data_IF_344368577384
#
_entry.id   IF_344368577384
#
_cell.length_a   1.000
_cell.length_b   1.000
_cell.length_c   1.000
_cell.angle_alpha   90.00
_cell.angle_beta   90.00
_cell.angle_gamma   90.00
#
_symmetry.space_group_name_H-M   'P 1'
#
loop_
_entity.id
_entity.type
_entity.pdbx_description
1 polymer ?
#
# COMPACT_ATOMS: atom_id res chain seq x y z
N UNK A 1 -16.00 3.78 6.97
CA UNK A 1 -15.85 4.93 5.60
C UNK A 1 -15.16 4.36 4.19
N UNK A 2 -13.67 4.15 5.06
CA UNK A 2 -13.24 3.33 3.56
C UNK A 2 -13.55 2.78 2.90
N UNK A 3 -14.61 1.83 3.13
CA UNK A 3 -15.22 0.95 1.93
C UNK A 3 -15.73 1.65 1.06
N UNK A 4 -15.64 3.01 1.01
CA UNK A 4 -16.61 4.07 -0.36
C UNK A 4 -15.64 4.30 -1.17
N UNK A 5 -16.04 4.01 -2.14
CA UNK A 5 -14.85 5.18 -3.65
C UNK A 5 -14.65 6.17 -3.55
N UNK A 6 -13.57 6.63 -3.97
CA UNK A 6 -13.29 8.13 -4.45
C UNK A 6 -14.67 8.94 -4.81
N UNK A 7 -14.84 8.45 -5.91
CA UNK A 7 -16.15 9.12 -6.95
C UNK A 7 -17.48 9.21 -6.23
N UNK A 8 -17.64 7.66 -5.71
CA UNK A 8 -18.70 8.00 -5.07
C UNK A 8 -20.00 7.43 -5.89
N UNK A 9 -21.34 7.01 -5.50
CA UNK A 9 -22.28 6.50 -6.99
C UNK A 9 -22.82 7.36 -7.91
N UNK A 10 -23.14 7.37 -9.13
CA UNK A 10 -23.37 8.01 -9.62
C UNK A 10 -24.96 8.88 -9.44
N UNK A 11 -25.68 8.16 -8.64
CA UNK A 11 -26.64 9.22 -8.20
C UNK A 11 -26.59 9.88 -7.50
N UNK A 12 -25.49 10.05 -6.73
CA UNK A 12 -25.09 11.02 -5.49
C UNK A 12 -24.36 12.24 -6.10
N UNK A 13 -23.49 11.87 -7.21
CA UNK A 13 -22.96 12.99 -8.81
C UNK A 13 -24.36 13.47 -8.87
N UNK A 14 -25.69 12.85 -9.48
CA UNK A 14 -26.64 13.79 -10.29
C UNK A 14 -27.62 14.45 -8.89
N UNK A 15 -27.02 14.40 -7.47
CA UNK A 15 -28.11 14.95 -6.66
C UNK A 15 -26.87 15.81 -5.91
N UNK A 16 -25.69 16.14 -6.50
CA UNK A 16 -25.24 17.35 -5.43
C UNK A 16 -25.76 18.86 -5.98
N UNK A 17 -25.50 19.44 -4.62
CA UNK A 17 -25.79 21.17 -5.04
C UNK A 17 -24.91 21.63 -4.44
N UNK A 18 -24.59 23.14 -5.18
CA UNK A 18 -23.74 23.72 -4.53
C UNK A 18 -23.69 24.30 -2.95
N UNK A 19 -24.60 23.92 -2.57
CA UNK A 19 -24.48 24.17 -0.99
C UNK A 19 -24.18 22.79 -0.41
N UNK A 20 -24.29 21.85 -0.66
CA UNK A 20 -23.08 20.38 -0.15
C UNK A 20 -22.00 20.81 -0.38
N UNK A 21 -21.19 21.13 -1.54
CA UNK A 21 -20.11 21.59 -1.90
C UNK A 21 -19.35 22.51 -1.13
N UNK A 22 -19.99 23.84 -0.65
CA UNK A 22 -20.02 25.20 0.08
C UNK A 22 -20.01 24.26 1.44
N UNK A 23 -20.40 24.07 2.26
CA UNK A 23 -20.58 22.94 3.21
C UNK A 23 -20.08 22.26 3.40
N UNK A 24 -19.02 21.02 2.46
CA UNK A 24 -17.54 20.14 2.13
C UNK A 24 -16.46 21.93 2.51
N UNK A 25 -16.14 22.41 1.94
CA UNK A 25 -15.30 23.40 1.91
C UNK A 25 -15.02 23.85 3.63
N UNK A 26 -16.40 24.57 3.83
CA UNK A 26 -16.41 24.90 5.03
C UNK A 26 -16.09 24.43 6.34
N UNK A 27 -16.20 22.81 6.33
CA UNK A 27 -16.35 21.88 7.00
C UNK A 27 -14.86 21.16 7.40
N UNK A 28 -14.24 21.19 5.81
CA UNK A 28 -13.05 20.31 5.58
C UNK A 28 -11.65 21.05 5.64
N UNK A 29 -11.89 22.71 5.10
CA UNK A 29 -10.67 23.20 4.39
C UNK A 29 -10.49 24.37 5.68
N UNK A 30 -9.72 23.82 6.57
CA UNK A 30 -9.60 24.41 7.69
C UNK A 30 -8.05 24.70 7.97
N UNK A 31 -7.76 25.93 8.54
CA UNK A 31 -6.02 25.74 8.98
C UNK A 31 -5.09 24.47 9.19
N UNK A 32 -6.04 24.33 10.47
CA UNK A 32 -5.80 22.81 11.35
C UNK A 32 -5.26 21.35 10.11
N UNK A 33 -5.75 21.53 9.11
CA UNK A 33 -6.01 20.80 8.15
C UNK A 33 -4.74 20.46 6.99
N UNK A 34 -4.43 21.60 6.98
CA UNK A 34 -3.82 22.46 5.61
C UNK A 34 -2.21 22.32 5.98
N UNK A 35 -1.72 21.66 4.95
CA UNK A 35 -0.17 22.11 4.82
C UNK A 35 0.17 22.99 3.57
N UNK A 36 0.81 23.99 3.81
CA UNK A 36 1.51 24.92 2.68
C UNK A 36 2.95 24.55 2.63
N UNK A 37 3.81 24.22 1.41
CA UNK A 37 4.63 23.70 1.18
C UNK A 37 5.24 24.30 0.29
N UNK A 38 6.47 24.35 0.19
CA UNK A 38 7.50 25.36 -0.63
C UNK A 38 8.68 24.47 -0.56
N UNK A 39 9.16 24.55 -2.43
CA UNK A 39 10.32 23.84 -2.32
C UNK A 39 11.49 24.33 -3.63
N UNK A 40 12.25 24.23 -3.43
CA UNK A 40 13.08 24.98 -4.54
C UNK A 40 13.82 26.48 -4.09
N UNK A 41 14.21 27.83 -5.33
CA UNK A 41 14.60 28.44 -4.54
C UNK A 41 13.25 29.57 -3.92
N UNK A 42 12.95 29.06 -2.59
CA UNK A 42 11.86 29.77 -1.87
C UNK A 42 12.52 29.56 -0.14
N UNK A 43 12.61 31.02 0.02
CA UNK A 43 13.13 31.67 1.18
C UNK A 43 10.99 31.48 2.34
N UNK A 44 12.15 30.73 3.31
CA UNK A 44 10.96 29.74 4.04
C UNK A 44 10.72 31.22 5.04
N UNK A 45 11.20 32.35 5.18
CA UNK A 45 10.65 33.50 5.83
C UNK A 45 9.32 34.04 4.92
N UNK A 46 10.13 34.45 3.86
CA UNK A 46 9.22 35.27 2.57
C UNK A 46 7.93 34.27 2.79
N UNK A 47 7.97 32.71 2.60
CA UNK A 47 6.92 32.14 2.40
C UNK A 47 5.71 32.30 3.66
N UNK A 48 6.44 31.98 4.92
CA UNK A 48 5.80 32.42 6.17
C UNK A 48 4.89 33.52 6.20
N UNK A 49 5.53 34.82 5.70
CA UNK A 49 5.17 36.09 5.45
C UNK A 49 3.94 36.54 4.64
N UNK A 50 3.85 35.41 3.42
CA UNK A 50 3.05 35.19 2.47
C UNK A 50 1.75 34.59 2.44
N UNK A 51 1.88 33.26 3.44
CA UNK A 51 0.95 32.66 3.75
C UNK A 51 0.37 33.41 5.21
N UNK A 52 0.60 34.03 6.05
CA UNK A 52 0.16 34.75 6.97
C UNK A 52 -0.64 36.24 6.43
N UNK A 53 0.13 36.57 5.38
CA UNK A 53 -0.61 37.24 4.61
C UNK A 53 -2.08 36.72 3.99
N UNK A 54 -2.12 35.72 2.97
CA UNK A 54 -3.03 35.26 2.54
C UNK A 54 -4.35 34.30 2.58
N UNK A 55 -3.33 33.40 4.00
CA UNK A 55 -4.43 32.69 4.40
C UNK A 55 -4.76 32.70 6.15
N UNK A 56 -4.61 34.04 6.54
CA UNK A 56 -5.06 33.98 8.22
C UNK A 56 -6.29 34.53 8.26
N UNK A 57 -7.17 34.18 7.61
CA UNK A 57 -8.55 34.41 7.64
C UNK A 57 -8.77 32.79 7.60
N UNK A 58 -8.34 31.68 7.16
CA UNK A 58 -9.14 30.56 7.20
C UNK A 58 -9.73 30.27 8.26
N UNK A 59 -10.76 29.79 8.08
CA UNK A 59 -11.22 28.94 9.78
C UNK A 59 -10.21 27.83 10.25
N UNK A 60 -10.45 27.73 11.12
CA UNK A 60 -9.90 26.60 12.27
C UNK A 60 -11.11 25.48 12.42
N UNK A 61 -10.95 23.88 12.20
CA UNK A 61 -12.30 23.21 12.88
C UNK A 61 -12.89 23.31 14.22
N UNK A 62 -13.38 22.89 14.34
CA UNK A 62 -14.34 22.94 15.82
C UNK A 62 -13.75 22.24 16.70
N UNK A 63 -13.45 20.70 16.10
CA UNK A 63 -12.34 20.15 16.75
C UNK A 63 -11.24 20.01 16.63
N UNK A 64 -10.15 20.38 16.97
CA UNK A 64 -8.50 20.64 16.18
C UNK A 64 -7.96 19.04 16.22
N UNK A 65 -7.20 19.22 15.61
CA UNK A 65 -6.62 17.81 15.51
C UNK A 65 -5.09 17.97 15.03
N UNK A 66 -3.97 17.72 15.88
CA UNK A 66 -2.94 17.78 15.25
C UNK A 66 -2.84 16.77 14.03
N UNK A 67 -1.95 17.54 13.29
CA UNK A 67 -1.48 16.70 11.73
C UNK A 67 -0.63 15.22 12.05
N UNK A 68 -1.51 14.14 11.46
CA UNK A 68 -0.67 12.55 11.99
C UNK A 68 -1.80 11.76 12.45
N UNK A 69 -2.62 12.60 13.35
CA UNK A 69 -3.70 12.07 14.80
C UNK A 69 -4.45 11.67 13.93
N UNK A 70 -5.20 10.42 14.89
CA UNK A 70 -6.29 10.27 14.41
C UNK A 70 -7.83 10.31 14.31
N UNK A 71 -8.07 11.00 13.09
CA UNK A 71 -9.69 11.94 13.24
C UNK A 71 -10.89 10.38 13.16
N UNK A 72 -10.87 9.49 12.88
CA UNK A 72 -11.98 8.58 12.96
C UNK A 72 -11.36 7.45 13.98
N UNK A 73 -12.60 6.70 13.90
CA UNK A 73 -12.91 5.28 14.78
C UNK A 73 -11.79 4.34 14.15
N UNK A 74 -11.63 3.68 14.80
CA UNK A 74 -10.63 2.16 14.54
C UNK A 74 -11.46 1.53 13.26
N UNK A 75 -11.23 2.00 11.86
CA UNK A 75 -11.40 0.93 10.35
C UNK A 75 -11.18 -1.10 11.13
N UNK A 76 -12.28 -1.46 10.68
CA UNK A 76 -12.36 -2.59 10.77
C UNK A 76 -11.92 -3.31 8.97
N UNK A 77 -10.91 -4.28 9.67
CA UNK A 77 -10.99 -5.31 8.42
C UNK A 77 -11.28 -6.27 8.69
N UNK A 78 -12.13 -6.68 7.38
CA UNK A 78 -12.61 -7.82 7.24
C UNK A 78 -12.44 -8.86 6.09
N UNK A 79 -11.99 -10.37 6.25
CA UNK A 79 -11.64 -10.89 5.30
C UNK A 79 -12.65 -11.56 4.48
N UNK A 80 -13.29 -11.35 3.39
CA UNK A 80 -14.05 -11.44 2.69
C UNK A 80 -13.34 -11.68 1.34
N UNK A 81 -14.77 -12.15 0.20
CA UNK A 81 -14.24 -12.18 -1.26
C UNK A 81 -14.81 -11.55 -2.03
N UNK A 82 -14.77 -11.24 -3.10
CA UNK A 82 -15.69 -10.53 -4.03
C UNK A 82 -14.99 -11.01 -5.61
N UNK A 83 -16.22 -11.78 -6.47
CA UNK A 83 -15.35 -12.41 -8.14
C UNK A 83 -16.71 -11.55 -8.76
N UNK A 84 -16.15 -10.67 -9.65
CA UNK A 84 -17.12 -10.34 -10.53
C UNK A 84 -16.46 -11.16 -12.22
N UNK A 85 -17.35 -12.31 -12.47
CA UNK A 85 -16.38 -13.23 -13.59
C UNK A 85 -17.46 -12.43 -14.81
N UNK A 86 -16.26 -12.39 -15.61
CA UNK A 86 -16.44 -12.03 -16.77
C UNK A 86 -15.56 -12.49 -18.34
N UNK A 87 -16.32 -13.36 -18.73
CA UNK A 87 -15.95 -14.38 -20.03
C UNK A 87 -15.18 -13.60 -21.34
N UNK A 88 -16.06 -12.24 -21.26
CA UNK A 88 -15.65 -11.21 -22.49
C UNK A 88 -13.77 -10.86 -22.38
N UNK A 89 -13.60 -10.71 -21.28
CA UNK A 89 -12.35 -10.99 -20.34
C UNK A 89 -10.83 -11.37 -21.43
N UNK A 90 -9.86 -11.13 -21.37
CA UNK A 90 -8.88 -11.81 -21.91
C UNK A 90 -8.15 -12.40 -20.87
N UNK A 91 -8.34 -11.86 -19.53
CA UNK A 91 -7.21 -12.06 -18.58
C UNK A 91 -8.39 -12.16 -17.12
N UNK A 92 -7.63 -12.90 -16.21
CA UNK A 92 -8.34 -13.07 -14.59
C UNK A 92 -6.96 -11.45 -13.81
N UNK A 93 -8.24 -10.98 -13.25
CA UNK A 93 -7.07 -10.00 -12.64
C UNK A 93 -7.93 -9.90 -10.96
N UNK A 94 -6.67 -10.59 -10.13
CA UNK A 94 -6.91 -10.48 -9.12
C UNK A 94 -5.92 -10.11 -7.56
N UNK A 95 -6.56 -8.94 -6.83
CA UNK A 95 -5.96 -8.77 -5.58
C UNK A 95 -6.17 -9.45 -4.63
N UNK A 96 -5.31 -10.03 -3.91
CA UNK A 96 -4.94 -10.88 -2.38
C UNK A 96 -4.82 -9.38 -1.64
N UNK A 97 -5.15 -9.34 -0.18
CA UNK A 97 -4.57 -8.42 1.13
C UNK A 97 -4.56 -9.05 2.35
N UNK A 98 -4.32 -8.86 2.92
CA UNK A 98 -4.01 -8.56 4.57
C UNK A 98 -4.97 -7.10 5.31
N UNK A 99 -4.98 -7.26 6.49
CA UNK A 99 -4.47 -5.80 6.98
C UNK A 99 -3.49 -5.83 7.52
N UNK A 100 -3.07 -4.84 6.37
CA UNK A 100 -1.97 -3.97 6.56
C UNK A 100 -1.53 -2.87 7.96
N UNK A 101 -0.32 -1.71 8.02
CA UNK A 101 -0.61 -0.96 9.09
C UNK A 101 -1.02 0.28 8.31
N UNK A 102 -1.14 1.10 9.56
CA UNK A 102 -1.23 2.57 9.09
C UNK A 102 0.50 3.41 9.36
N UNK A 103 0.40 4.70 8.82
CA UNK A 103 1.50 5.04 8.67
C UNK A 103 2.42 5.62 10.43
N UNK A 104 1.81 5.41 10.76
CA UNK A 104 2.68 5.77 12.73
C UNK A 104 2.86 4.56 13.08
N UNK A 105 2.49 3.21 12.26
CA UNK A 105 2.81 2.06 13.08
C UNK A 105 4.49 1.86 13.49
N UNK A 106 5.05 1.10 14.50
CA UNK A 106 6.66 0.73 14.48
C UNK A 106 6.24 -0.47 13.01
N UNK A 107 5.11 -0.96 12.82
CA UNK A 107 5.55 -1.78 11.89
C UNK A 107 5.71 -1.24 10.46
N UNK A 108 5.47 -0.44 10.34
CA UNK A 108 5.44 0.20 8.85
C UNK A 108 6.62 0.15 8.00
N UNK A 109 7.99 0.46 8.42
CA UNK A 109 9.36 -0.02 7.83
C UNK A 109 9.46 -1.50 7.74
N UNK A 110 9.14 -1.95 8.44
CA UNK A 110 8.61 -3.76 8.19
C UNK A 110 8.51 -4.45 7.22
N UNK A 111 6.67 -4.13 6.60
CA UNK A 111 5.92 -3.81 5.93
C UNK A 111 6.14 -3.58 4.57
N UNK A 112 7.18 -2.31 4.43
CA UNK A 112 7.44 -1.96 3.58
C UNK A 112 8.88 -2.81 2.72
N UNK A 113 9.72 -3.51 3.82
CA UNK A 113 11.01 -4.42 3.35
C UNK A 113 10.44 -5.32 3.04
N UNK A 114 9.36 -6.05 3.51
CA UNK A 114 8.70 -7.37 3.46
C UNK A 114 8.09 -7.07 1.65
N UNK A 115 7.31 -5.82 1.82
CA UNK A 115 6.71 -5.85 0.65
C UNK A 115 7.94 -5.52 -0.58
N UNK A 116 9.03 -4.99 -0.22
CA UNK A 116 10.25 -5.51 -1.67
C UNK A 116 11.00 -6.73 -1.39
N UNK A 117 10.72 -7.46 -0.48
CA UNK A 117 11.21 -8.79 -0.60
C UNK A 117 10.09 -9.33 -1.56
N UNK A 118 8.83 -9.57 -1.72
CA UNK A 118 7.92 -9.63 -2.64
C UNK A 118 8.52 -9.36 -4.43
N UNK A 119 8.49 -7.93 -3.94
CA UNK A 119 8.90 -7.42 -5.29
C UNK A 119 7.53 -7.04 -6.51
N UNK A 120 7.65 -6.56 -7.90
CA UNK A 120 6.88 -6.91 -8.56
C UNK A 120 7.80 -7.56 -9.83
N UNK A 121 6.61 -7.68 -10.76
CA UNK A 121 7.37 -8.88 -11.75
C UNK A 121 6.32 -8.44 -13.40
N UNK A 122 6.95 -8.62 -14.26
CA UNK A 122 5.97 -8.13 -15.41
C UNK A 122 7.23 -9.11 -16.71
N UNK A 123 6.06 -9.76 -17.64
CA UNK A 123 6.33 -10.76 -18.35
C UNK A 123 7.54 -9.59 -19.81
N UNK A 124 7.04 -8.13 -19.69
CA UNK A 124 7.60 -7.41 -20.67
C UNK A 124 9.01 -6.81 -20.78
N UNK A 125 9.51 -6.93 -19.21
CA UNK A 125 10.35 -6.70 -18.66
C UNK A 125 11.89 -7.56 -19.22
N UNK A 126 12.56 -7.01 -19.67
CA UNK A 126 14.07 -7.71 -20.63
C UNK A 126 14.63 -8.68 -19.37
N UNK A 127 14.76 -8.31 -18.22
CA UNK A 127 15.03 -9.03 -16.96
C UNK A 127 14.29 -9.98 -16.24
N UNK A 128 13.26 -10.18 -16.72
CA UNK A 128 11.90 -10.67 -16.58
C UNK A 128 12.49 -12.37 -15.41
N UNK A 129 13.38 -13.19 -16.33
CA UNK A 129 13.65 -14.35 -15.95
C UNK A 129 14.36 -14.23 -14.54
N UNK A 130 15.43 -13.20 -14.67
CA UNK A 130 16.77 -13.05 -14.43
C UNK A 130 16.29 -12.61 -12.77
N UNK A 131 14.92 -11.84 -12.51
CA UNK A 131 14.87 -11.19 -11.35
C UNK A 131 14.50 -11.98 -9.66
N UNK A 132 15.32 -11.65 -8.84
CA UNK A 132 15.99 -12.33 -7.60
C UNK A 132 14.61 -12.70 -6.66
N UNK A 133 13.32 -12.13 -7.00
CA UNK A 133 12.67 -12.25 -5.95
C UNK A 133 12.27 -14.17 -6.24
N UNK A 134 11.45 -15.03 -4.96
CA UNK A 134 11.77 -16.09 -5.42
C UNK A 134 10.26 -16.23 -5.92
N UNK A 135 9.03 -15.80 -6.11
CA UNK A 135 7.64 -15.20 -6.50
C UNK A 135 8.35 -15.32 -8.30
N UNK A 136 8.64 -14.34 -8.52
CA UNK A 136 9.58 -13.89 -9.60
C UNK A 136 10.18 -15.30 -10.56
N UNK A 137 10.93 -16.14 -10.32
CA UNK A 137 11.08 -17.07 -10.67
C UNK A 137 10.34 -18.18 -10.83
N UNK A 138 9.42 -18.06 -9.84
CA UNK A 138 8.46 -19.33 -10.13
C UNK A 138 7.32 -19.25 -11.05
N UNK A 139 6.99 -17.71 -11.20
CA UNK A 139 6.38 -17.51 -12.12
C UNK A 139 6.83 -17.41 -13.82
N UNK A 140 7.80 -16.87 -13.71
CA UNK A 140 8.18 -16.98 -15.06
C UNK A 140 9.05 -17.97 -15.46
N UNK A 141 8.97 -19.34 -14.80
CA UNK A 141 9.46 -20.62 -14.76
C UNK A 141 8.18 -21.56 -15.50
N UNK A 142 7.50 -20.90 -14.64
CA UNK A 142 5.69 -22.14 -15.11
C UNK A 142 4.79 -21.15 -15.95
N UNK A 143 5.10 -19.61 -16.52
CA UNK A 143 4.04 -18.99 -17.14
C UNK A 143 3.30 -18.75 -16.45
N UNK A 144 3.16 -18.56 -15.14
CA UNK A 144 1.98 -18.79 -14.24
C UNK A 144 0.69 -17.29 -14.34
N UNK A 145 1.58 -16.12 -14.48
CA UNK A 145 1.20 -14.39 -14.64
C UNK A 145 1.63 -14.27 -15.55
N UNK A 146 1.16 -12.70 -16.26
CA UNK A 146 1.12 -11.54 -17.03
C UNK A 146 1.94 -10.96 -16.86
N UNK A 147 1.42 -10.66 -15.32
CA UNK A 147 2.75 -9.48 -14.43
C UNK A 147 1.80 -10.01 -12.62
N UNK A 148 2.60 -9.50 -11.77
CA UNK A 148 2.44 -8.51 -10.42
C UNK A 148 3.14 -7.56 -10.49
N UNK A 149 2.26 -7.29 -8.38
CA UNK A 149 2.73 -5.88 -8.24
C UNK A 149 2.20 -6.46 -6.72
N UNK A 150 3.19 -6.05 -6.00
CA UNK A 150 2.90 -6.52 -4.37
C UNK A 150 2.69 -4.76 -4.02
N UNK A 151 2.12 -4.54 -3.18
CA UNK A 151 1.44 -3.17 -2.82
C UNK A 151 1.39 -3.13 -0.83
N UNK A 152 1.95 -1.99 -0.73
CA UNK A 152 1.51 -1.70 0.94
C UNK A 152 1.09 -0.42 1.12
N UNK A 153 -0.26 -0.55 1.36
CA UNK A 153 -0.96 0.87 1.42
C UNK A 153 -1.11 1.37 3.23
N UNK A 154 -1.05 2.72 3.68
CA UNK A 154 -1.01 2.57 4.53
C UNK A 154 -2.33 3.85 4.77
N UNK A 155 -3.19 3.68 5.90
CA UNK A 155 -4.15 5.05 6.15
C UNK A 155 -3.98 5.35 7.69
N UNK A 156 -4.42 6.03 7.86
CA UNK A 156 -4.04 6.55 9.10
C UNK A 156 -4.06 5.95 10.43
N UNK A 157 -5.15 4.58 10.51
CA UNK A 157 -5.46 3.59 11.60
C UNK A 157 -5.25 2.54 11.18
N UNK A 158 -5.38 1.62 9.82
CA UNK A 158 -5.14 1.02 9.00
C UNK A 158 -4.77 0.34 7.75
N UNK A 159 -4.25 -0.36 6.97
CA UNK A 159 -3.49 -0.40 6.17
C UNK A 159 -4.04 -1.87 4.94
N UNK A 160 -3.75 -1.68 3.65
CA UNK A 160 -3.55 -3.07 2.82
C UNK A 160 -2.18 -3.77 2.58
N UNK A 161 -1.98 -4.35 2.89
CA UNK A 161 -0.59 -5.20 2.27
C UNK A 161 -1.07 -6.71 1.64
N UNK A 162 -0.93 -6.46 0.46
CA UNK A 162 -0.96 -7.48 -0.36
C UNK A 162 -0.41 -7.39 -1.68
N UNK A 163 -0.63 -7.65 -2.60
CA UNK A 163 -0.50 -8.36 -3.96
C UNK A 163 -1.64 -8.47 -4.97
N UNK A 164 -1.12 -7.65 -6.09
CA UNK A 164 -2.38 -7.79 -7.33
C UNK A 164 -1.40 -8.61 -8.20
N UNK A 165 -2.37 -9.56 -9.44
CA UNK A 165 -1.96 -10.35 -10.11
C UNK A 165 -2.67 -10.40 -11.52
N UNK A 166 -2.09 -10.15 -12.54
CA UNK A 166 -2.91 -10.83 -14.12
C UNK A 166 -2.19 -11.60 -14.50
N UNK A 167 -3.16 -12.61 -14.95
CA UNK A 167 -2.62 -13.84 -15.69
C UNK A 167 -4.00 -14.23 -16.88
N UNK A 168 -3.05 -14.26 -18.23
CA UNK A 168 -4.72 -14.76 -19.12
C UNK A 168 -3.79 -16.82 -18.84
N UNK A 169 -3.36 -17.31 -18.17
CA UNK A 169 -3.33 -18.75 -17.71
C UNK A 169 -4.00 -19.23 -16.85
N UNK A 170 -5.71 -19.39 -17.34
CA UNK A 170 -6.94 -19.56 -16.66
C UNK A 170 -6.65 -21.01 -16.11
N UNK A 171 -5.95 -21.87 -16.64
CA UNK A 171 -5.86 -23.20 -15.93
C UNK A 171 -4.98 -23.45 -14.76
N UNK A 172 -4.37 -22.28 -14.42
CA UNK A 172 -3.08 -22.46 -13.50
C UNK A 172 -3.11 -21.45 -12.22
N UNK A 173 -4.42 -20.65 -12.38
CA UNK A 173 -5.02 -19.44 -11.52
C UNK A 173 -4.84 -20.06 -9.82
N UNK A 174 -5.28 -21.14 -9.40
CA UNK A 174 -4.73 -21.87 -8.48
C UNK A 174 -3.33 -22.00 -7.98
N UNK A 175 -2.37 -22.42 -8.80
CA UNK A 175 -1.20 -22.82 -8.84
C UNK A 175 -0.73 -21.42 -8.23
N UNK A 176 -1.15 -19.97 -9.48
CA UNK A 176 -0.39 -18.66 -9.08
C UNK A 176 -0.75 -18.38 -7.73
N UNK A 177 -2.02 -18.60 -7.60
CA UNK A 177 -2.47 -18.16 -5.71
C UNK A 177 -1.83 -18.54 -4.77
N UNK A 178 -1.69 -19.92 -5.29
CA UNK A 178 -0.93 -21.23 -4.17
C UNK A 178 0.62 -20.69 -4.08
N UNK A 179 1.24 -20.45 -4.95
CA UNK A 179 2.90 -20.19 -4.77
C UNK A 179 2.55 -18.77 -4.10
N UNK A 180 1.82 -17.87 -4.70
CA UNK A 180 2.10 -16.63 -3.77
C UNK A 180 2.16 -16.65 -2.56
N UNK A 181 1.13 -17.05 -1.98
CA UNK A 181 0.21 -17.41 -0.58
C UNK A 181 1.57 -18.29 0.12
N UNK A 182 2.28 -19.44 -0.51
CA UNK A 182 3.67 -20.32 -0.15
C UNK A 182 4.03 -19.14 0.14
N UNK A 183 4.87 -18.66 -0.68
CA UNK A 183 5.89 -17.23 -0.09
C UNK A 183 5.57 -16.50 0.98
N UNK A 184 4.23 -16.11 0.95
CA UNK A 184 3.60 -15.48 2.11
C UNK A 184 4.23 -16.17 3.25
N UNK A 185 3.82 -17.25 3.57
CA UNK A 185 3.43 -18.18 4.14
C UNK A 185 5.03 -18.62 5.01
N UNK A 186 6.40 -18.70 3.48
CA UNK A 186 7.75 -18.86 3.77
C UNK A 186 8.20 -17.07 4.72
N UNK A 187 7.68 -16.29 4.49
CA UNK A 187 8.52 -15.16 5.09
C UNK A 187 8.32 -15.62 6.66
N UNK A 188 6.88 -15.90 7.37
CA UNK A 188 6.90 -16.24 8.43
C UNK A 188 7.80 -17.06 9.52
N UNK A 189 8.50 -18.15 8.32
CA UNK A 189 8.78 -19.31 9.06
C UNK A 189 10.75 -18.92 8.93
N UNK A 190 11.36 -18.78 7.37
CA UNK A 190 12.49 -18.88 7.32
C UNK A 190 12.80 -17.46 6.18
N UNK A 191 12.57 -15.92 6.44
CA UNK A 191 13.29 -14.96 5.63
C UNK A 191 14.64 -15.43 5.36
N UNK A 192 15.60 -15.07 4.79
CA UNK A 192 16.65 -15.13 4.37
C UNK A 192 17.85 -13.57 4.89
N UNK A 193 18.57 -13.70 5.20
CA UNK A 193 19.27 -12.53 5.26
C UNK A 193 19.84 -11.50 3.86
N UNK A 194 20.24 -12.29 2.91
CA UNK A 194 20.17 -12.13 1.57
C UNK A 194 19.26 -11.78 0.95
N UNK A 195 17.63 -11.93 1.15
CA UNK A 195 16.57 -11.38 0.99
C UNK A 195 16.23 -9.67 1.33
N UNK A 196 16.67 -10.20 2.59
CA UNK A 196 16.48 -8.74 3.20
C UNK A 196 17.08 -7.80 3.30
N UNK A 197 18.37 -7.92 2.92
CA UNK A 197 19.42 -6.57 2.64
C UNK A 197 18.87 -6.50 0.93
N UNK A 198 19.10 -7.31 0.07
CA UNK A 198 18.51 -6.90 -1.41
C UNK A 198 17.28 -6.10 -0.84
N UNK A 199 15.96 -6.27 -0.57
CA UNK A 199 14.93 -5.71 -0.51
C UNK A 199 15.07 -4.07 0.53
N UNK A 200 16.21 -4.41 1.62
CA UNK A 200 16.10 -3.19 2.04
C UNK A 200 17.24 -2.06 1.17
N UNK A 201 17.75 -2.53 0.58
CA UNK A 201 19.09 -1.72 -0.70
C UNK A 201 18.13 -1.29 -1.83
N UNK A 202 17.13 -2.18 -2.35
CA UNK A 202 15.99 -1.65 -3.36
C UNK A 202 15.23 -0.66 -2.82
N UNK A 203 14.60 -0.97 -1.54
CA UNK A 203 14.13 0.24 -1.34
C UNK A 203 14.39 1.40 -1.03
N UNK A 204 15.28 1.84 -0.51
CA UNK A 204 16.37 2.62 -0.02
C UNK A 204 16.31 3.45 -1.60
N UNK A 205 17.06 2.47 -2.40
CA UNK A 205 17.55 3.43 -3.86
C UNK A 205 15.58 3.83 -4.62
N UNK A 206 14.71 3.05 -4.10
CA UNK A 206 13.75 3.75 -4.82
C UNK A 206 12.47 4.80 -4.01
N UNK A 207 12.89 5.14 -2.56
CA UNK A 207 12.41 5.95 -2.12
C UNK A 207 13.71 7.38 -2.38
N UNK A 208 14.83 7.01 -2.55
CA UNK A 208 15.32 8.49 -3.05
C UNK A 208 15.67 8.84 -4.34
N UNK A 209 15.10 7.55 -5.03
CA UNK A 209 14.90 8.07 -6.69
C UNK A 209 13.99 9.00 -6.62
N UNK A 210 12.80 8.99 -6.09
CA UNK A 210 11.64 8.74 -6.21
C UNK A 210 11.02 10.46 -5.28
N UNK A 211 12.39 11.18 -4.87
CA UNK A 211 12.47 12.58 -4.16
C UNK A 211 13.40 13.57 -5.32
N UNK A 212 13.40 13.06 -6.92
CA UNK A 212 13.96 13.69 -7.72
C UNK A 212 12.65 14.81 -8.27
N UNK A 213 13.41 16.15 -8.17
CA UNK A 213 12.47 17.30 -8.77
C UNK A 213 11.66 17.78 -7.21
N UNK A 214 12.03 19.04 -7.44
CA UNK A 214 10.87 20.19 -6.60
C UNK A 214 9.57 19.46 -6.44
N UNK A 215 8.81 18.87 -7.44
CA UNK A 215 7.47 18.70 -7.37
C UNK A 215 7.14 17.74 -6.52
N UNK A 216 8.40 16.43 -6.69
CA UNK A 216 8.41 14.98 -5.75
C UNK A 216 8.53 15.23 -4.36
N UNK A 217 9.74 16.18 -3.81
CA UNK A 217 9.91 16.77 -2.95
C UNK A 217 8.70 17.26 -2.20
N UNK A 218 7.78 18.50 -2.52
CA UNK A 218 6.93 18.85 -2.47
C UNK A 218 5.57 17.75 -1.82
N UNK A 219 5.89 16.86 -2.95
CA UNK A 219 4.42 15.45 -2.33
C UNK A 219 4.68 15.36 -1.00
N UNK A 220 6.56 14.62 -0.70
CA UNK A 220 6.73 14.19 -0.12
C UNK A 220 6.48 15.04 1.42
N UNK A 221 7.12 16.42 1.06
CA UNK A 221 6.72 17.26 2.46
C UNK A 221 5.65 17.01 2.90
N UNK A 222 4.43 17.24 2.05
CA UNK A 222 3.23 17.77 2.36
C UNK A 222 2.31 16.33 2.56
N UNK A 223 2.86 15.39 2.24
CA UNK A 223 1.77 13.97 2.39
C UNK A 223 2.18 13.40 3.82
N UNK A 224 3.84 13.42 4.33
CA UNK A 224 4.37 13.20 5.35
C UNK A 224 4.04 14.08 6.66
N UNK A 225 3.74 15.15 6.61
CA UNK A 225 3.11 16.18 7.32
C UNK A 225 2.08 15.50 7.61
N UNK A 226 1.34 15.98 6.60
CA UNK A 226 -0.25 15.54 6.79
C UNK A 226 -0.73 14.24 7.82
N UNK A 227 0.22 12.79 7.31
CA UNK A 227 -0.01 11.73 7.31
C UNK A 227 1.19 11.16 8.68
N UNK A 228 2.07 11.83 9.07
CA UNK A 228 2.55 11.25 10.61
C UNK A 228 2.79 12.65 11.36
N UNK A 229 2.34 13.77 10.57
CA UNK A 229 2.70 15.19 11.16
C UNK A 229 3.78 15.43 11.64
N UNK A 230 5.20 15.10 10.88
CA UNK A 230 6.28 15.13 10.54
C UNK A 230 7.32 14.57 9.40
N UNK A 231 8.10 15.37 8.57
CA UNK A 231 9.06 15.30 7.86
C UNK A 231 9.81 14.02 8.44
N UNK A 232 10.30 13.06 7.67
CA UNK A 232 11.74 12.14 7.94
C UNK A 232 12.71 12.50 6.78
N UNK A 233 14.10 13.22 7.49
CA UNK A 233 14.55 13.01 6.64
C UNK A 233 15.44 11.93 5.63
N UNK A 234 15.81 11.95 4.77
CA UNK A 234 16.45 11.26 3.68
C UNK A 234 17.33 9.92 4.80
N UNK A 235 18.05 10.85 5.70
CA UNK A 235 19.00 10.13 6.28
C UNK A 235 18.30 9.00 7.54
N UNK A 236 17.35 10.07 8.19
CA UNK A 236 16.53 9.04 9.16
C UNK A 236 15.46 8.25 8.39
N UNK A 237 15.04 8.16 7.35
CA UNK A 237 14.55 6.64 6.96
C UNK A 237 15.62 5.94 6.32
N UNK A 238 16.18 6.17 5.91
CA UNK A 238 17.72 5.37 5.86
C UNK A 238 17.83 4.39 7.21
N UNK A 239 18.48 5.10 8.12
CA UNK A 239 18.47 4.66 9.27
C UNK A 239 17.45 3.87 10.07
N UNK A 240 16.20 3.96 9.33
CA UNK A 240 14.79 3.32 9.50
C UNK A 240 14.65 1.83 9.28
N UNK A 241 14.97 1.87 7.78
CA UNK A 241 15.03 1.28 6.67
C UNK A 241 16.15 0.00 7.07
N UNK A 242 17.64 0.35 7.62
CA UNK A 242 18.35 -0.38 7.84
C UNK A 242 18.61 -0.80 9.29
N UNK A 243 17.71 -0.79 10.21
CA UNK A 243 17.37 -1.08 11.51
C UNK A 243 16.21 -2.46 11.32
N UNK A 244 15.67 -2.78 9.86
CA UNK A 244 14.83 -4.18 9.89
C UNK A 244 16.05 -5.47 9.68
N UNK A 245 15.51 -6.05 10.48
CA UNK A 245 16.20 -7.18 10.21
C UNK A 245 15.09 -8.73 9.88
N UNK A 246 16.00 -9.55 9.48
CA UNK A 246 15.42 -10.91 9.47
C UNK A 246 14.75 -11.32 10.77
N UNK A 247 14.52 -11.18 11.48
CA UNK A 247 13.58 -11.74 12.78
C UNK A 247 12.85 -10.78 13.16
N UNK A 248 12.81 -9.17 12.59
CA UNK A 248 11.61 -8.31 12.67
C UNK A 248 11.05 -8.64 11.33
N UNK A 249 11.24 -8.96 9.98
CA UNK A 249 10.11 -9.99 8.93
C UNK A 249 9.64 -10.85 9.43
N UNK A 250 10.39 -11.62 10.28
CA UNK A 250 9.40 -12.93 10.10
C UNK A 250 8.28 -12.84 11.70
N UNK A 251 9.05 -11.57 12.67
CA UNK A 251 7.99 -11.31 13.60
C UNK A 251 6.62 -10.76 13.16
N UNK A 252 6.74 -9.73 11.77
CA UNK A 252 6.09 -9.04 11.00
C UNK A 252 4.99 -10.03 10.61
N UNK A 253 5.61 -10.69 9.81
CA UNK A 253 4.96 -11.70 8.71
C UNK A 253 4.32 -12.83 9.44
N UNK A 254 4.38 -13.29 10.66
CA UNK A 254 3.78 -14.13 11.73
C UNK A 254 2.50 -13.29 12.16
N UNK A 255 2.88 -11.89 12.26
CA UNK A 255 1.67 -11.22 13.19
C UNK A 255 1.06 -10.75 11.73
N UNK A 256 0.59 -10.64 10.78
CA UNK A 256 -0.07 -9.98 9.76
C UNK A 256 -0.03 -10.94 8.57
N UNK A 257 0.37 -11.95 8.33
CA UNK A 257 0.26 -13.05 7.29
C UNK A 257 0.03 -14.45 7.53
N UNK A 258 0.40 -14.68 8.71
CA UNK A 258 0.45 -16.16 9.16
C UNK A 258 -1.40 -16.38 9.89
N UNK A 259 -1.80 -17.06 9.50
CA UNK A 259 -3.23 -17.64 9.84
C UNK A 259 -4.21 -16.43 9.82
N UNK A 260 -3.88 -15.56 8.74
CA UNK A 260 -4.83 -14.31 8.95
C UNK A 260 -6.12 -14.61 8.22
N UNK A 261 -7.21 -13.89 8.29
CA UNK A 261 -8.01 -13.78 6.88
C UNK A 261 -7.53 -12.67 5.93
N UNK A 262 -8.08 -12.74 4.99
CA UNK A 262 -7.79 -12.68 3.87
C UNK A 262 -8.77 -11.62 3.00
N UNK A 263 -8.66 -10.81 2.61
CA UNK A 263 -9.41 -10.14 1.72
C UNK A 263 -9.24 -10.20 0.08
N UNK A 264 -10.19 -10.51 -0.91
CA UNK A 264 -10.08 -11.37 -1.88
C UNK A 264 -10.93 -10.10 -3.14
N UNK A 265 -10.44 -9.40 -4.57
CA UNK A 265 -11.14 -9.21 -5.30
C UNK A 265 -10.82 -9.50 -6.54
N UNK A 266 -11.67 -9.86 -7.71
CA UNK A 266 -11.15 -11.16 -8.69
C UNK A 266 -12.42 -10.58 -9.83
N UNK A 267 -11.50 -10.11 -10.63
CA UNK A 267 -12.28 -9.69 -11.97
C UNK A 267 -11.83 -10.43 -13.23
N UNK A 268 -12.97 -10.98 -14.37
CA UNK A 268 -12.82 -11.31 -15.02
C UNK A 268 -12.95 -13.08 -15.30
N UNK A 269 -12.07 -13.48 -15.93
CA UNK A 269 -12.28 -15.03 -16.42
C UNK A 269 -11.61 -15.95 -14.96
N UNK A 270 -12.23 -15.67 -13.89
CA UNK A 270 -11.84 -15.86 -12.85
C UNK A 270 -12.73 -17.25 -12.19
N UNK A 271 -12.94 -18.46 -13.43
CA UNK A 271 -13.32 -19.42 -12.78
C UNK A 271 -12.51 -20.52 -12.46
N UNK A 272 -11.25 -20.43 -12.73
CA UNK A 272 -9.91 -21.66 -12.09
C UNK A 272 -9.68 -21.12 -10.68
N UNK A 273 -10.18 -19.94 -9.92
CA UNK A 273 -9.35 -19.72 -8.68
C UNK A 273 -10.65 -20.54 -7.57
N UNK A 274 -9.63 -21.07 -6.84
CA UNK A 274 -10.35 -22.05 -5.62
C UNK A 274 -11.01 -20.83 -4.60
N UNK A 275 -12.42 -21.78 -3.99
CA UNK A 275 -12.98 -21.33 -3.12
C UNK A 275 -12.02 -20.49 -1.77
N UNK A 276 -12.96 -19.25 -1.38
CA UNK A 276 -11.89 -18.61 -0.25
C UNK A 276 -11.61 -19.45 0.86
N UNK A 277 -12.00 -20.52 1.09
CA UNK A 277 -11.69 -21.38 2.23
C UNK A 277 -10.69 -21.90 2.06
N UNK A 278 -10.54 -22.75 1.17
CA UNK A 278 -9.02 -23.35 0.56
C UNK A 278 -7.42 -22.11 0.37
N UNK A 279 -8.18 -21.06 -0.14
CA UNK A 279 -7.30 -20.16 -0.37
C UNK A 279 -7.01 -19.40 1.33
N UNK A 280 -7.80 -19.28 2.49
CA UNK A 280 -7.28 -19.09 3.75
C UNK A 280 -6.67 -20.14 4.15
N UNK A 281 -6.82 -21.74 3.85
CA UNK A 281 -6.28 -22.84 4.24
C UNK A 281 -4.08 -22.15 3.68
N UNK A 282 -4.23 -22.21 2.72
CA UNK A 282 -2.23 -21.66 2.45
C UNK A 282 -1.99 -20.38 3.17
N UNK A 283 -3.04 -19.88 3.97
CA UNK A 283 -2.08 -18.30 4.76
C UNK A 283 -1.56 -19.38 6.24
N UNK A 284 -1.33 -20.76 6.43
CA UNK A 284 -0.59 -21.10 7.37
C UNK A 284 -0.09 -22.98 7.01
N UNK A 285 0.48 -23.26 7.61
CA UNK A 285 1.52 -24.45 6.89
C UNK A 285 1.29 -25.20 8.25
N UNK A 286 0.65 -26.42 8.20
CA UNK A 286 0.74 -27.91 8.90
C UNK A 286 2.40 -28.31 9.25
N UNK A 287 3.18 -28.00 8.49
CA UNK A 287 4.32 -28.56 7.98
C UNK A 287 5.54 -27.79 9.22
N UNK A 288 5.03 -27.01 9.92
CA UNK A 288 5.93 -26.57 11.17
C UNK A 288 5.21 -26.07 12.27
#
# INVERSE_FOLDING_TARGET
PLGRTILGPKKNILSIKRDDLASYIKSNYTADRMVLVGTGGVDHRELQELASKHFSHLPVSSNPVALGQKHHPKTNFVGSEVRIRDDTMSTANIAIAVEGVGWRSPDYFPMLVMQSIMGNWDRSLGAAPLLSSRLSHIISSHSLANSFMSFSTSYSDTGLWGIYLVSENLSNLDDLVHFTLREWTRMSIAPTDAEVERAKSQLKASLLLGLDGTTAVAEDIGRQLVTAGRRFTPRQIESAVNSVTKDEIKRVANKYLWDKDVAIAALGRVEGLFDYNRIRADMSSMLY
#
